data_IF_408659074651
#
_entry.id   IF_408659074651
#
_cell.length_a   1.000
_cell.length_b   1.000
_cell.length_c   1.000
_cell.angle_alpha   90.00
_cell.angle_beta   90.00
_cell.angle_gamma   90.00
#
_symmetry.space_group_name_H-M   'P 1'
#
loop_
_entity.id
_entity.type
_entity.pdbx_description
1 polymer ?
#
# COMPACT_ATOMS: atom_id res chain seq x y z
N UNK A 1 0.28 -17.19 -15.19
CA UNK A 1 1.26 -15.87 -14.65
C UNK A 1 1.68 -16.29 -12.71
N UNK A 2 2.47 -16.46 -12.37
CA UNK A 2 2.19 -15.96 -10.64
C UNK A 2 1.78 -14.70 -10.32
N UNK A 3 0.65 -14.95 -9.34
CA UNK A 3 0.18 -13.53 -8.95
C UNK A 3 1.05 -13.59 -7.15
N UNK A 4 0.80 -12.03 -6.65
CA UNK A 4 1.32 -11.55 -5.65
C UNK A 4 0.01 -12.41 -4.82
N UNK A 5 0.14 -12.56 -3.63
CA UNK A 5 -1.39 -13.40 -3.08
C UNK A 5 -0.78 -13.26 -1.26
N UNK A 6 -1.82 -12.84 -0.60
CA UNK A 6 -1.51 -12.40 0.68
C UNK A 6 -1.30 -13.35 1.59
N UNK A 7 -0.63 -13.65 2.60
CA UNK A 7 -0.94 -14.65 3.19
C UNK A 7 -1.92 -14.00 4.46
N UNK A 8 -3.42 -14.80 4.90
CA UNK A 8 -3.97 -14.13 6.09
C UNK A 8 -3.61 -14.81 7.36
N UNK A 9 -3.44 -13.95 8.32
CA UNK A 9 -3.30 -14.40 9.83
C UNK A 9 -3.64 -15.80 10.51
N UNK A 10 -5.53 -15.85 10.02
CA UNK A 10 -6.17 -17.11 10.34
C UNK A 10 -5.31 -18.62 9.52
N UNK A 11 -4.08 -18.16 8.83
CA UNK A 11 -3.55 -19.09 8.32
C UNK A 11 -2.70 -19.93 9.65
N UNK A 12 -2.31 -19.05 9.95
CA UNK A 12 -1.29 -19.21 10.91
C UNK A 12 -2.21 -20.18 12.10
N UNK A 13 -3.27 -19.87 12.60
CA UNK A 13 -4.17 -20.41 13.60
C UNK A 13 -4.90 -21.86 13.19
N UNK A 14 -4.89 -21.89 12.08
CA UNK A 14 -5.72 -23.39 11.42
C UNK A 14 -5.32 -24.32 12.29
N UNK A 15 -5.84 -24.72 13.12
CA UNK A 15 -5.33 -26.09 13.89
C UNK A 15 -5.88 -27.19 13.17
N UNK A 16 -6.80 -27.22 12.49
CA UNK A 16 -6.61 -28.71 11.78
C UNK A 16 -5.54 -28.73 10.28
N UNK A 17 -5.03 -27.24 9.54
CA UNK A 17 -3.96 -27.78 8.92
C UNK A 17 -2.87 -27.69 9.32
N UNK A 18 -2.54 -26.73 11.03
CA UNK A 18 -1.13 -27.66 11.36
C UNK A 18 -1.23 -28.87 12.15
N UNK A 19 -2.26 -29.30 12.13
CA UNK A 19 -2.25 -30.88 13.03
C UNK A 19 -2.23 -31.72 11.88
N UNK A 20 -2.53 -31.73 10.53
CA UNK A 20 -2.95 -32.57 9.53
C UNK A 20 -1.60 -32.37 8.55
N UNK A 21 -0.80 -31.25 8.49
CA UNK A 21 0.08 -31.15 7.35
C UNK A 21 1.66 -30.58 7.97
N UNK A 22 2.81 -31.75 7.41
CA UNK A 22 4.00 -30.89 7.65
C UNK A 22 3.87 -29.54 8.31
N UNK A 23 5.01 -28.83 8.02
CA UNK A 23 5.77 -27.79 7.93
C UNK A 23 5.93 -27.39 6.35
N UNK A 24 6.51 -28.42 5.72
CA UNK A 24 6.95 -27.82 4.01
C UNK A 24 5.62 -28.42 3.17
N UNK A 25 4.85 -29.35 3.62
CA UNK A 25 3.23 -29.16 2.89
C UNK A 25 2.60 -27.61 3.07
N UNK A 26 2.61 -27.08 4.37
CA UNK A 26 1.75 -25.85 4.77
C UNK A 26 2.56 -24.74 3.08
N UNK A 27 3.81 -24.60 3.53
CA UNK A 27 4.63 -23.77 2.59
C UNK A 27 4.51 -23.78 1.50
N UNK A 28 3.97 -25.34 1.09
CA UNK A 28 4.04 -25.71 -0.32
C UNK A 28 2.53 -25.27 -1.19
N UNK A 29 1.66 -24.86 -0.21
CA UNK A 29 0.30 -24.85 -0.21
C UNK A 29 0.05 -23.24 -0.48
N UNK A 30 1.08 -22.24 0.27
CA UNK A 30 0.97 -21.47 0.42
C UNK A 30 2.01 -21.15 -1.09
N UNK A 31 2.65 -21.41 -1.46
CA UNK A 31 3.70 -21.58 -2.85
C UNK A 31 2.62 -21.59 -4.14
N UNK A 32 1.65 -22.97 -3.92
CA UNK A 32 0.73 -23.07 -4.94
C UNK A 32 -0.34 -21.82 -5.21
N UNK A 33 -0.61 -21.33 -4.17
CA UNK A 33 -1.50 -20.47 -4.30
C UNK A 33 -0.92 -19.46 -5.24
N UNK A 34 0.66 -18.79 -5.16
CA UNK A 34 1.26 -17.84 -5.92
C UNK A 34 0.69 -18.22 -7.49
N UNK A 35 0.65 -19.69 -7.36
CA UNK A 35 1.13 -20.21 -8.95
C UNK A 35 -0.14 -20.91 -9.60
N UNK A 36 -0.89 -20.65 -8.80
CA UNK A 36 -2.68 -21.14 -9.37
C UNK A 36 -2.83 -19.31 -10.47
N UNK A 37 -3.94 -20.03 -10.75
CA UNK A 37 -4.64 -18.72 -11.87
C UNK A 37 -5.69 -18.51 -10.85
N UNK A 38 -6.58 -17.75 -12.06
CA UNK A 38 -7.70 -16.88 -11.32
C UNK A 38 -8.98 -18.04 -11.27
N UNK A 39 -8.64 -19.20 -11.81
CA UNK A 39 -9.83 -20.19 -11.33
C UNK A 39 -9.57 -21.50 -10.88
N UNK A 40 -7.95 -20.93 -9.67
CA UNK A 40 -7.74 -21.87 -8.38
C UNK A 40 -6.68 -23.30 -9.54
N UNK A 41 -6.52 -22.99 -11.26
CA UNK A 41 -5.99 -24.09 -11.43
C UNK A 41 -4.28 -23.79 -11.56
N UNK A 42 -3.75 -25.04 -11.50
CA UNK A 42 -2.09 -24.60 -11.70
C UNK A 42 -1.19 -26.33 -12.35
N UNK A 43 -0.37 -26.17 -12.85
CA UNK A 43 0.24 -27.35 -13.74
C UNK A 43 0.61 -28.24 -12.80
N UNK A 44 0.63 -29.47 -12.74
CA UNK A 44 0.86 -30.66 -11.88
C UNK A 44 2.30 -31.49 -12.04
N UNK A 45 2.77 -31.00 -12.95
CA UNK A 45 4.34 -31.74 -12.71
C UNK A 45 4.97 -31.44 -11.55
N UNK A 46 5.36 -32.68 -10.83
CA UNK A 46 6.42 -32.29 -9.66
C UNK A 46 7.62 -31.49 -10.08
N UNK A 47 8.29 -31.49 -11.01
CA UNK A 47 9.44 -31.18 -11.05
C UNK A 47 9.08 -29.45 -11.70
N UNK A 48 8.04 -29.13 -12.51
CA UNK A 48 7.90 -27.75 -12.25
C UNK A 48 7.05 -27.34 -11.22
N UNK A 49 6.15 -27.90 -10.17
CA UNK A 49 6.26 -27.69 -9.14
C UNK A 49 7.81 -26.98 -7.99
N UNK A 50 8.58 -28.24 -8.15
CA UNK A 50 9.77 -28.20 -7.66
C UNK A 50 10.39 -26.68 -7.83
N UNK A 51 10.57 -26.47 -9.11
CA UNK A 51 11.22 -25.61 -9.28
C UNK A 51 10.36 -24.37 -9.44
N UNK A 52 9.58 -24.18 -9.24
CA UNK A 52 8.64 -22.81 -9.30
C UNK A 52 8.34 -22.36 -7.85
N UNK A 53 8.01 -23.68 -6.83
CA UNK A 53 7.48 -23.32 -5.85
C UNK A 53 8.72 -23.56 -4.33
N UNK A 54 9.60 -24.25 -4.68
CA UNK A 54 10.52 -24.39 -4.08
C UNK A 54 12.30 -24.70 -4.52
N UNK A 55 12.53 -24.04 -5.26
CA UNK A 55 13.80 -24.01 -6.18
C UNK A 55 15.09 -24.93 -5.97
N UNK A 56 15.02 -23.68 -4.81
CA UNK A 56 16.76 -23.63 -3.91
C UNK A 56 16.59 -24.68 -2.69
N UNK A 57 15.99 -25.47 -2.53
CA UNK A 57 15.32 -26.37 -1.64
C UNK A 57 16.11 -27.71 -2.07
N UNK A 58 17.21 -27.85 -1.82
CA UNK A 58 17.79 -28.87 -2.21
C UNK A 58 17.64 -30.53 -1.97
N UNK A 59 16.67 -30.40 -0.44
CA UNK A 59 16.18 -31.26 0.17
C UNK A 59 15.51 -32.20 -0.86
N UNK A 60 14.75 -30.94 -1.23
CA UNK A 60 13.36 -31.29 -1.79
C UNK A 60 13.38 -31.72 -3.20
N UNK A 61 13.21 -33.36 -3.11
CA UNK A 61 12.94 -33.87 -4.50
C UNK A 61 11.83 -34.07 -5.19
N UNK A 62 11.38 -34.51 -6.34
CA UNK A 62 10.45 -34.71 -7.06
C UNK A 62 9.64 -35.83 -6.20
N UNK A 63 9.98 -36.76 -5.28
CA UNK A 63 9.17 -37.38 -4.71
C UNK A 63 8.92 -36.86 -3.06
N UNK A 64 9.54 -35.93 -2.79
CA UNK A 64 9.26 -34.99 -1.51
C UNK A 64 8.35 -34.72 -1.81
N UNK A 65 7.86 -33.50 -3.10
CA UNK A 65 7.23 -32.63 -3.84
C UNK A 65 5.66 -33.65 -3.62
N UNK A 66 5.73 -35.01 -4.18
CA UNK A 66 5.04 -36.06 -4.71
C UNK A 66 4.18 -36.38 -3.08
N UNK A 67 4.82 -36.23 -2.26
CA UNK A 67 4.40 -36.83 -0.50
C UNK A 67 4.29 -35.56 -0.23
N UNK A 68 4.24 -34.73 -0.40
CA UNK A 68 3.54 -32.93 0.40
C UNK A 68 2.30 -32.89 -0.29
N UNK A 69 2.48 -32.82 -1.93
CA UNK A 69 0.65 -32.92 -2.65
C UNK A 69 0.21 -34.25 -1.93
N UNK A 70 0.50 -35.38 -1.39
CA UNK A 70 -0.78 -36.23 -0.85
C UNK A 70 -1.13 -36.26 0.05
N UNK A 71 -0.05 -35.18 1.09
CA UNK A 71 -0.91 -34.62 2.60
C UNK A 71 -2.04 -33.91 1.80
N UNK A 72 -1.53 -32.32 0.70
CA UNK A 72 -2.39 -31.82 0.76
C UNK A 72 -3.87 -32.30 -0.02
N UNK A 73 -3.53 -33.45 -1.21
CA UNK A 73 -4.60 -33.86 -1.54
C UNK A 73 -5.29 -34.85 -0.54
N UNK A 74 -4.71 -35.61 -0.15
CA UNK A 74 -5.66 -35.93 1.60
C UNK A 74 -6.40 -35.11 2.69
N UNK A 75 -5.92 -34.39 3.01
CA UNK A 75 -7.35 -32.88 3.09
C UNK A 75 -8.11 -32.14 2.15
N UNK A 76 -7.91 -32.49 1.11
CA UNK A 76 -9.12 -32.03 -0.25
C UNK A 76 -8.34 -30.78 -0.26
N UNK A 77 -6.96 -30.13 0.05
CA UNK A 77 -6.99 -28.79 -0.34
C UNK A 77 -6.44 -28.48 -1.85
N UNK A 78 -5.99 -29.73 -2.26
CA UNK A 78 -5.18 -29.74 -3.45
C UNK A 78 -5.89 -31.32 -4.43
N UNK A 79 -6.73 -30.73 -5.80
CA UNK A 79 -7.11 -31.90 -6.20
C UNK A 79 -6.25 -31.96 -7.71
N UNK A 80 -5.88 -33.06 -7.44
CA UNK A 80 -5.02 -33.98 -9.21
C UNK A 80 -6.13 -34.12 -10.02
N UNK A 81 -5.56 -33.72 -11.32
CA UNK A 81 -6.53 -34.05 -12.60
C UNK A 81 -5.67 -33.88 -13.58
N UNK A 82 -5.88 -34.56 -14.86
CA UNK A 82 -5.18 -34.76 -15.81
C UNK A 82 -6.11 -34.67 -17.29
N UNK A 83 -5.31 -34.07 -18.27
CA UNK A 83 -6.24 -33.44 -19.66
C UNK A 83 -4.87 -33.92 -20.57
N UNK A 84 -5.14 -34.50 -21.58
CA UNK A 84 -4.35 -34.82 -22.39
C UNK A 84 -3.24 -35.37 -22.03
N UNK A 85 -2.91 -36.08 -21.02
CA UNK A 85 -2.00 -36.87 -20.05
C UNK A 85 -0.90 -35.66 -19.96
N UNK A 86 -1.41 -34.68 -19.50
CA UNK A 86 -0.63 -33.35 -18.67
C UNK A 86 -1.13 -33.66 -17.23
N UNK A 87 -0.17 -33.68 -16.19
CA UNK A 87 -0.91 -33.38 -14.77
C UNK A 87 -1.31 -31.85 -14.12
N UNK A 88 -2.29 -31.76 -14.28
CA UNK A 88 -2.85 -30.74 -13.54
C UNK A 88 -3.34 -30.49 -11.65
N UNK A 89 -3.33 -29.28 -10.93
CA UNK A 89 -4.14 -29.41 -9.70
C UNK A 89 -4.98 -28.26 -9.89
N UNK A 90 -6.00 -28.54 -9.15
CA UNK A 90 -7.26 -27.73 -8.92
C UNK A 90 -6.75 -27.48 -7.14
N UNK A 91 -7.16 -25.97 -6.75
CA UNK A 91 -7.18 -25.66 -5.55
C UNK A 91 -8.68 -24.92 -4.71
N UNK A 92 -9.53 -26.58 -4.60
CA UNK A 92 -10.90 -25.93 -4.36
C UNK A 92 -11.08 -25.25 -3.72
N UNK A 93 -10.37 -25.04 -2.28
CA UNK A 93 -10.48 -24.03 -1.20
C UNK A 93 -10.15 -22.74 -1.59
N UNK A 94 -9.29 -22.89 -2.49
CA UNK A 94 -8.08 -20.92 -2.92
C UNK A 94 -9.33 -19.81 -2.26
N UNK A 95 -10.52 -19.74 -3.12
CA UNK A 95 -11.52 -18.80 -2.52
C UNK A 95 -11.56 -18.50 -0.87
N UNK A 96 -11.60 -19.29 -0.38
CA UNK A 96 -11.54 -18.88 1.11
C UNK A 96 -10.59 -18.08 1.59
N UNK A 97 -9.37 -18.34 0.57
CA UNK A 97 -8.20 -17.62 1.49
C UNK A 97 -7.92 -16.40 0.38
N UNK A 98 -8.03 -16.62 -0.98
CA UNK A 98 -7.96 -15.69 -1.95
C UNK A 98 -9.16 -15.08 -2.56
N UNK A 99 -9.44 -13.80 -3.17
CA UNK A 99 -10.13 -13.49 -4.06
C UNK A 99 -9.81 -13.38 -5.36
N UNK A 100 -10.70 -14.41 -6.29
CA UNK A 100 -10.33 -14.84 -7.71
C UNK A 100 -11.22 -13.84 -8.16
N UNK A 101 -10.66 -13.72 -9.61
CA UNK A 101 -11.17 -12.77 -10.42
C UNK A 101 -11.50 -13.78 -12.04
N UNK A 102 -12.27 -14.90 -11.52
CA UNK A 102 -12.38 -15.72 -12.64
C UNK A 102 -13.15 -15.59 -13.96
N UNK A 103 -13.86 -14.52 -13.69
CA UNK A 103 -15.14 -13.94 -14.58
C UNK A 103 -14.36 -12.79 -15.27
N UNK A 104 -13.36 -11.77 -14.94
CA UNK A 104 -12.50 -10.90 -15.35
C UNK A 104 -11.45 -11.74 -16.58
N UNK A 105 -10.55 -12.67 -15.66
CA UNK A 105 -9.30 -13.24 -16.42
C UNK A 105 -9.51 -14.83 -17.02
N UNK A 106 -10.03 -15.06 -18.16
CA UNK A 106 -10.15 -16.62 -18.91
C UNK A 106 -8.73 -17.35 -18.34
N UNK A 107 -9.04 -18.92 -17.93
CA UNK A 107 -7.88 -19.77 -17.57
C UNK A 107 -7.12 -19.74 -18.90
N UNK A 108 -5.59 -20.39 -18.84
CA UNK A 108 -4.92 -20.85 -19.27
C UNK A 108 -4.74 -22.17 -19.88
N UNK A 109 -4.96 -22.67 -18.45
CA UNK A 109 -5.09 -23.88 -17.93
C UNK A 109 -6.32 -25.03 -18.04
N UNK A 110 -6.36 -25.97 -18.60
CA UNK A 110 -7.01 -27.14 -18.96
C UNK A 110 -8.36 -27.03 -17.91
N UNK A 111 -10.01 -27.33 -18.42
CA UNK A 111 -10.90 -27.60 -16.96
C UNK A 111 -10.46 -28.80 -16.30
N UNK A 112 -10.88 -29.14 -15.07
CA UNK A 112 -11.03 -30.45 -14.60
C UNK A 112 -11.92 -31.33 -15.24
N UNK A 113 -11.78 -32.14 -15.90
CA UNK A 113 -12.90 -33.24 -16.59
C UNK A 113 -13.83 -33.37 -15.62
N UNK A 114 -15.32 -33.06 -16.02
CA UNK A 114 -16.09 -33.20 -15.14
C UNK A 114 -16.32 -34.50 -14.51
N UNK A 115 -16.23 -34.36 -13.06
CA UNK A 115 -15.99 -35.47 -12.36
C UNK A 115 -17.53 -36.29 -12.46
N UNK A 116 -17.94 -37.31 -13.00
CA UNK A 116 -19.17 -37.93 -12.71
C UNK A 116 -18.99 -38.61 -11.34
N UNK A 117 -19.65 -37.56 -9.96
CA UNK A 117 -20.10 -38.11 -8.98
C UNK A 117 -21.41 -39.35 -9.34
N UNK A 118 -21.99 -40.11 -8.46
CA UNK A 118 -22.93 -40.52 -8.82
C UNK A 118 -24.13 -39.12 -8.58
N UNK A 119 -25.04 -39.60 -9.76
CA UNK A 119 -26.47 -39.03 -9.63
C UNK A 119 -26.94 -37.60 -8.37
N UNK A 120 -26.29 -36.47 -8.65
CA UNK A 120 -27.51 -35.40 -8.32
C UNK A 120 -27.50 -34.73 -9.49
N UNK A 121 -28.83 -34.28 -9.69
CA UNK A 121 -28.89 -33.91 -11.08
C UNK A 121 -28.44 -31.54 -11.24
N UNK A 122 -27.74 -31.56 -12.51
CA UNK A 122 -27.69 -29.93 -12.51
C UNK A 122 -29.02 -29.41 -12.40
N UNK A 123 -28.51 -27.85 -11.91
CA UNK A 123 -29.38 -26.79 -12.00
C UNK A 123 -29.50 -26.47 -13.02
N UNK A 124 -29.47 -26.76 -14.56
CA UNK A 124 -29.31 -25.79 -15.57
C UNK A 124 -30.00 -24.35 -15.42
N UNK A 125 -29.36 -23.55 -15.94
CA UNK A 125 -29.68 -22.25 -16.41
C UNK A 125 -31.15 -22.52 -16.87
N UNK A 126 -31.80 -21.40 -15.99
CA UNK A 126 -33.03 -20.69 -16.43
C UNK A 126 -33.29 -19.48 -15.45
N UNK A 127 -33.37 -18.24 -16.82
CA UNK A 127 -33.35 -16.80 -16.32
C UNK A 127 -34.51 -16.56 -15.56
N UNK A 128 -34.95 -16.46 -14.67
CA UNK A 128 -35.28 -15.80 -13.49
C UNK A 128 -35.15 -14.66 -12.50
N UNK A 129 -36.23 -13.76 -12.72
CA UNK A 129 -35.67 -12.17 -12.24
C UNK A 129 -35.45 -12.23 -10.54
N UNK A 130 -34.17 -11.31 -10.23
CA UNK A 130 -34.07 -11.03 -8.82
C UNK A 130 -35.41 -11.01 -8.38
N UNK A 131 -35.30 -11.21 -7.02
CA UNK A 131 -36.10 -10.91 -5.51
C UNK A 131 -35.38 -10.41 -4.93
N UNK A 132 -35.80 -8.87 -4.28
CA UNK A 132 -35.66 -7.92 -3.46
C UNK A 132 -34.38 -8.18 -2.39
N UNK A 133 -33.95 -7.22 -1.89
CA UNK A 133 -33.16 -7.25 -1.08
C UNK A 133 -34.00 -7.27 0.29
N UNK A 134 -33.52 -8.74 1.78
CA UNK A 134 -33.73 -8.79 2.52
C UNK A 134 -32.92 -7.70 3.28
N UNK A 135 -33.70 -6.41 3.61
CA UNK A 135 -32.94 -5.42 5.14
C UNK A 135 -32.49 -6.48 5.75
N UNK A 136 -31.05 -6.12 6.34
CA UNK A 136 -30.73 -6.58 7.65
C UNK A 136 -30.53 -5.16 7.55
N UNK A 137 -30.61 -4.18 9.22
CA UNK A 137 -30.24 -3.36 9.54
C UNK A 137 -28.81 -3.29 10.04
N UNK A 138 -28.31 -1.96 9.54
CA UNK A 138 -26.98 -1.77 10.38
C UNK A 138 -26.57 -1.92 12.09
N UNK A 139 -25.53 -2.81 12.31
CA UNK A 139 -25.64 -2.74 13.63
C UNK A 139 -24.23 -1.99 14.09
N UNK A 140 -24.20 -0.80 14.17
CA UNK A 140 -23.23 0.01 14.64
C UNK A 140 -22.11 -0.52 15.68
N UNK A 141 -21.02 -0.98 15.64
CA UNK A 141 -20.07 -1.59 16.21
C UNK A 141 -18.85 -0.08 16.28
N UNK A 142 -19.24 0.94 17.23
CA UNK A 142 -18.56 2.48 17.29
C UNK A 142 -17.18 1.37 18.23
N UNK A 143 -16.53 0.51 18.09
CA UNK A 143 -15.44 0.37 18.65
C UNK A 143 -13.77 -0.34 17.88
N UNK A 144 -13.86 -0.16 16.57
CA UNK A 144 -12.55 -0.19 15.86
C UNK A 144 -11.71 1.02 15.28
N UNK A 145 -11.54 2.24 15.84
CA UNK A 145 -10.20 3.03 16.37
C UNK A 145 -9.79 3.26 17.08
N UNK A 146 -8.83 1.84 16.50
CA UNK A 146 -7.33 2.47 16.71
C UNK A 146 -6.68 0.89 16.33
N UNK A 147 -5.42 1.07 15.78
CA UNK A 147 -4.75 -0.28 15.48
C UNK A 147 -5.22 -0.91 13.87
N UNK A 148 -4.06 -0.11 12.82
CA UNK A 148 -3.35 -0.65 11.97
C UNK A 148 -3.11 -0.20 10.78
N UNK A 149 -2.18 0.64 10.90
CA UNK A 149 -1.01 0.91 9.89
C UNK A 149 0.19 0.39 9.64
N UNK A 150 -0.36 -1.19 9.40
CA UNK A 150 1.11 -1.96 9.81
C UNK A 150 1.54 -3.24 8.13
N UNK A 151 0.05 -3.42 7.43
CA UNK A 151 -0.44 -4.00 6.67
C UNK A 151 -0.14 -3.66 5.08
N UNK A 152 0.16 -2.43 5.00
CA UNK A 152 0.16 -1.90 3.56
C UNK A 152 1.64 -1.32 3.03
N UNK A 153 2.87 -1.98 3.19
CA UNK A 153 4.02 -1.88 2.84
C UNK A 153 4.66 -2.83 2.05
N UNK A 154 4.16 -4.09 1.45
CA UNK A 154 4.50 -5.18 0.83
C UNK A 154 3.88 -5.15 -0.40
N UNK A 155 4.87 -4.88 -1.71
CA UNK A 155 4.00 -4.94 -3.13
C UNK A 155 3.99 -3.74 -3.90
N UNK A 156 5.10 -2.74 -3.85
CA UNK A 156 5.28 -2.05 -5.10
C UNK A 156 6.97 -1.92 -5.37
N UNK A 157 7.30 -3.01 -6.21
CA UNK A 157 8.69 -2.25 -6.65
C UNK A 157 9.84 -4.04 -7.86
N UNK A 158 9.06 -3.90 -9.21
CA UNK A 158 9.74 -4.34 -9.87
C UNK A 158 9.87 -3.33 -11.07
N UNK A 159 10.58 -3.26 -11.55
CA UNK A 159 10.31 -2.34 -13.32
C UNK A 159 11.91 -1.59 -13.40
N UNK A 160 12.76 -2.00 -12.95
CA UNK A 160 14.33 -1.62 -13.66
C UNK A 160 14.41 -1.93 -14.71
N UNK A 161 14.48 -0.93 -16.08
CA UNK A 161 15.19 -0.62 -17.26
C UNK A 161 16.35 -1.66 -17.36
N UNK A 162 15.77 -1.99 -18.70
CA UNK A 162 16.89 -2.90 -20.13
C UNK A 162 16.69 -1.68 -21.30
N UNK A 163 17.61 -1.21 -21.00
CA UNK A 163 18.20 -0.29 -22.10
C UNK A 163 18.30 -1.84 -23.35
N UNK A 164 18.07 -1.29 -24.99
CA UNK A 164 18.81 -2.08 -25.88
C UNK A 164 17.86 -1.59 -27.13
N UNK A 165 18.45 -1.11 -28.19
CA UNK A 165 17.56 -0.29 -29.31
C UNK A 165 17.77 -1.53 -29.90
N UNK A 166 17.09 -1.55 -31.63
CA UNK A 166 17.38 -1.25 -32.38
C UNK A 166 15.90 -0.77 -33.10
N UNK A 167 15.91 -0.40 -34.60
CA UNK A 167 15.15 0.08 -35.43
C UNK A 167 14.46 -0.86 -36.17
N UNK A 168 13.12 -0.79 -36.65
CA UNK A 168 12.51 -1.17 -38.01
C UNK A 168 11.28 -1.61 -38.04
N UNK A 169 10.26 -0.78 -38.28
CA UNK A 169 9.41 -1.29 -39.17
C UNK A 169 7.87 -1.60 -38.93
N UNK A 170 7.05 -0.67 -37.99
CA UNK A 170 5.49 -0.70 -38.41
C UNK A 170 4.77 -0.81 -39.44
N UNK A 171 3.95 -1.60 -40.56
CA UNK A 171 3.32 -1.44 -41.44
C UNK A 171 1.70 -0.65 -40.34
N UNK A 172 1.40 0.49 -40.80
CA UNK A 172 0.24 0.83 -40.64
C UNK A 172 -0.98 0.14 -41.23
N UNK A 173 -1.96 -0.40 -40.33
CA UNK A 173 -3.21 -0.43 -40.62
C UNK A 173 -4.36 0.19 -39.29
N UNK A 174 -5.47 1.53 -40.78
CA UNK A 174 -6.40 1.68 -40.80
C UNK A 174 -6.92 2.10 -39.46
N UNK A 175 -7.91 3.17 -39.00
CA UNK A 175 -8.57 4.14 -38.16
C UNK A 175 -9.58 3.27 -37.46
N UNK A 176 -10.13 3.18 -36.46
CA UNK A 176 -11.37 2.79 -35.39
C UNK A 176 -11.49 3.58 -34.86
N UNK A 177 -12.51 4.43 -34.57
CA UNK A 177 -12.27 5.49 -33.32
C UNK A 177 -12.03 5.24 -31.66
N UNK A 178 -12.10 6.11 -31.10
CA UNK A 178 -11.53 6.23 -29.97
C UNK A 178 -12.89 6.02 -29.34
N UNK A 179 -12.79 4.43 -28.82
CA UNK A 179 -13.72 3.86 -27.80
C UNK A 179 -13.57 4.53 -26.86
N UNK A 180 -13.94 5.52 -25.74
CA UNK A 180 -13.70 6.59 -24.57
C UNK A 180 -14.02 4.81 -23.98
N UNK A 181 -13.22 4.32 -23.31
CA UNK A 181 -13.06 3.40 -22.53
C UNK A 181 -12.18 3.71 -20.90
N UNK A 182 -12.01 4.70 -20.73
CA UNK A 182 -11.02 5.14 -19.63
C UNK A 182 -11.51 6.39 -19.11
N UNK A 183 -12.97 6.45 -18.89
CA UNK A 183 -13.16 7.60 -17.91
C UNK A 183 -13.36 6.86 -17.02
N UNK A 184 -12.47 6.48 -15.88
CA UNK A 184 -12.32 7.08 -14.72
C UNK A 184 -12.50 8.62 -14.47
N UNK A 185 -13.57 8.69 -13.62
CA UNK A 185 -14.08 9.86 -13.17
C UNK A 185 -12.51 10.54 -12.20
N UNK A 186 -12.03 11.41 -13.08
CA UNK A 186 -10.82 11.84 -12.02
C UNK A 186 -11.25 13.02 -11.30
N UNK A 187 -11.18 12.00 -9.92
CA UNK A 187 -11.86 12.87 -8.84
C UNK A 187 -10.26 13.49 -8.25
N UNK A 188 -10.97 15.00 -8.76
CA UNK A 188 -9.59 15.66 -8.32
C UNK A 188 -8.81 15.30 -7.44
N UNK A 189 -7.68 15.12 -7.06
CA UNK A 189 -6.57 14.51 -6.27
C UNK A 189 -6.61 15.45 -5.30
N UNK A 190 -7.29 15.38 -3.66
CA UNK A 190 -7.78 16.01 -2.67
C UNK A 190 -6.49 17.27 -2.94
N UNK A 191 -6.64 18.47 -2.46
CA UNK A 191 -5.86 19.38 -2.28
C UNK A 191 -4.30 19.32 -1.63
N UNK A 192 -3.23 19.08 -1.79
CA UNK A 192 -2.36 18.94 -0.94
C UNK A 192 -2.16 19.67 0.40
N UNK A 193 -2.73 19.02 1.74
CA UNK A 193 -2.76 19.09 2.79
C UNK A 193 -1.42 20.37 2.91
N UNK A 194 -1.29 21.38 3.93
CA UNK A 194 -0.12 22.47 3.88
C UNK A 194 1.01 21.20 4.92
N UNK A 195 0.59 20.49 5.68
CA UNK A 195 1.64 19.56 6.35
C UNK A 195 2.19 18.62 5.69
N UNK A 196 1.71 18.39 4.28
CA UNK A 196 2.45 16.94 3.61
C UNK A 196 3.77 18.29 2.84
N UNK A 197 3.45 19.46 2.56
CA UNK A 197 4.05 19.76 1.79
C UNK A 197 5.38 20.25 3.00
N UNK A 198 5.01 21.01 4.17
CA UNK A 198 6.24 21.19 4.95
C UNK A 198 6.71 19.55 5.65
N UNK A 199 6.30 18.75 5.54
CA UNK A 199 6.67 17.17 5.78
C UNK A 199 7.49 16.84 5.05
N UNK A 200 7.07 17.19 3.57
CA UNK A 200 8.24 16.93 2.62
C UNK A 200 9.34 17.75 2.55
N UNK A 201 9.24 18.97 2.86
CA UNK A 201 10.47 20.14 3.23
C UNK A 201 11.37 19.84 4.04
N UNK A 202 11.01 19.30 5.43
CA UNK A 202 11.62 18.70 6.39
C UNK A 202 12.54 18.17 5.91
N UNK A 203 12.18 16.80 5.21
CA UNK A 203 12.81 15.47 4.86
C UNK A 203 13.69 15.57 3.71
N UNK A 204 13.52 16.72 2.80
CA UNK A 204 14.28 17.07 1.99
C UNK A 204 15.47 17.97 2.04
N UNK A 205 15.01 18.40 3.21
CA UNK A 205 16.29 19.13 4.12
C UNK A 205 17.39 18.91 4.84
N UNK A 206 16.96 17.61 5.19
CA UNK A 206 17.87 16.11 6.09
C UNK A 206 18.69 15.65 4.49
N UNK A 207 20.30 15.38 4.50
CA UNK A 207 20.32 14.84 3.51
C UNK A 207 20.37 13.02 3.63
N UNK A 208 20.66 12.82 4.61
CA UNK A 208 20.23 11.12 4.87
C UNK A 208 18.85 10.40 4.69
N UNK A 209 17.65 11.79 4.97
CA UNK A 209 16.39 11.13 4.98
C UNK A 209 16.19 11.36 3.36
N UNK A 210 17.09 12.61 2.44
CA UNK A 210 16.41 12.46 1.04
C UNK A 210 16.57 10.79 0.33
N UNK A 211 17.85 10.57 0.76
CA UNK A 211 18.59 9.08 0.03
C UNK A 211 17.68 8.24 0.69
N UNK A 212 16.92 7.91 1.68
CA UNK A 212 16.26 6.75 2.00
C UNK A 212 15.36 5.92 1.25
N UNK A 213 14.92 4.64 1.36
CA UNK A 213 14.00 4.19 0.43
C UNK A 213 12.36 4.86 1.15
N UNK A 214 11.77 4.26 -0.49
CA UNK A 214 10.57 5.45 -0.71
C UNK A 214 9.50 4.80 0.62
N UNK A 215 9.50 3.78 1.47
CA UNK A 215 8.79 3.09 2.35
C UNK A 215 8.79 3.68 3.95
N UNK A 216 10.11 3.92 3.86
CA UNK A 216 11.12 5.02 4.94
C UNK A 216 10.56 6.62 4.95
N UNK A 217 11.06 6.85 3.66
CA UNK A 217 10.51 8.61 3.80
C UNK A 217 8.70 8.79 3.68
N UNK A 218 7.96 7.48 3.16
CA UNK A 218 6.51 7.51 4.01
C UNK A 218 6.61 7.47 5.26
N UNK A 219 7.11 7.18 6.24
CA UNK A 219 7.10 6.68 7.85
C UNK A 219 7.83 8.31 8.23
N UNK A 220 8.93 8.48 7.71
CA UNK A 220 9.02 9.78 8.00
C UNK A 220 8.55 11.12 8.15
N UNK A 221 7.61 10.95 6.48
CA UNK A 221 6.44 12.00 6.38
C UNK A 221 5.19 11.86 7.51
N UNK A 222 5.18 10.88 7.63
CA UNK A 222 3.78 10.18 8.65
C UNK A 222 4.20 10.95 10.58
N UNK A 223 5.43 10.64 10.90
CA UNK A 223 5.88 11.06 11.59
C UNK A 223 6.23 13.17 12.30
N UNK A 224 6.52 13.48 10.87
CA UNK A 224 6.94 15.10 11.11
C UNK A 224 5.78 15.55 10.61
N UNK A 225 4.49 15.12 9.83
CA UNK A 225 3.12 15.34 10.02
C UNK A 225 2.41 15.48 11.51
N UNK A 226 2.66 14.10 11.88
CA UNK A 226 2.41 13.99 13.78
C UNK A 226 2.87 15.17 14.17
N UNK A 227 4.04 15.44 13.96
CA UNK A 227 4.77 16.56 14.83
C UNK A 227 4.22 18.28 14.69
N UNK A 228 3.70 18.60 13.33
CA UNK A 228 3.64 19.46 12.73
C UNK A 228 1.73 19.80 13.35
N UNK A 229 1.25 18.32 13.50
CA UNK A 229 0.08 18.80 14.00
C UNK A 229 -0.18 19.16 15.32
N UNK A 230 1.05 18.73 15.96
CA UNK A 230 1.47 19.08 17.52
C UNK A 230 1.64 20.25 17.96
N UNK A 231 1.60 21.42 16.50
CA UNK A 231 2.30 22.67 17.50
C UNK A 231 3.42 22.95 16.72
N UNK A 232 4.41 21.99 16.63
CA UNK A 232 5.64 21.69 16.34
C UNK A 232 6.28 22.81 15.01
N UNK A 233 7.35 23.60 14.74
CA UNK A 233 7.23 24.07 13.34
C UNK A 233 8.48 23.54 12.71
N UNK A 234 8.18 23.73 11.41
CA UNK A 234 8.87 22.82 10.48
C UNK A 234 10.69 23.21 10.42
N UNK A 235 11.19 24.28 11.20
CA UNK A 235 12.74 24.96 11.68
C UNK A 235 12.66 24.06 12.75
N UNK A 236 12.13 24.11 13.63
CA UNK A 236 12.65 23.07 15.21
C UNK A 236 12.73 21.65 14.87
N UNK A 237 12.29 21.17 13.46
CA UNK A 237 11.93 20.01 13.45
C UNK A 237 13.18 19.28 12.74
N UNK A 238 13.19 20.39 11.64
CA UNK A 238 15.00 20.85 11.08
C UNK A 238 16.28 20.91 11.52
N UNK A 239 15.82 21.60 12.33
CA UNK A 239 17.16 21.82 13.51
C UNK A 239 17.48 20.34 14.59
N UNK A 240 16.58 19.90 15.28
CA UNK A 240 16.44 19.16 16.11
C UNK A 240 16.90 17.39 15.21
N UNK A 241 16.60 17.52 14.14
CA UNK A 241 17.22 16.21 13.05
C UNK A 241 18.57 16.05 12.71
N UNK A 242 18.65 17.55 12.54
CA UNK A 242 20.16 18.02 12.26
C UNK A 242 21.25 17.44 13.63
N UNK A 243 20.76 18.29 14.91
CA UNK A 243 21.37 17.63 15.87
C UNK A 243 21.99 16.28 16.02
N UNK A 244 20.66 15.56 15.77
CA UNK A 244 20.82 13.55 16.75
C UNK A 244 21.59 13.23 14.96
N UNK A 245 21.96 13.82 14.27
CA UNK A 245 22.46 13.06 12.83
C UNK A 245 24.02 13.33 13.12
N UNK A 246 24.39 14.86 14.08
CA UNK A 246 26.02 15.16 13.58
C UNK A 246 26.59 14.31 15.16
N UNK A 247 25.86 13.50 15.99
CA UNK A 247 26.39 13.15 17.35
C UNK A 247 26.55 11.47 16.46
N UNK A 248 26.55 11.04 15.32
CA UNK A 248 26.63 9.57 14.67
C UNK A 248 26.77 8.27 15.62
N UNK A 249 25.47 8.50 16.63
CA UNK A 249 25.38 7.66 17.12
C UNK A 249 24.12 6.35 16.59
N UNK A 250 23.49 7.03 15.31
CA UNK A 250 22.39 6.34 14.48
C UNK A 250 23.43 5.33 13.48
N UNK A 251 23.45 4.52 12.92
CA UNK A 251 23.64 3.67 11.98
C UNK A 251 22.92 4.25 10.87
N UNK A 252 24.30 3.86 9.36
CA UNK A 252 23.17 4.77 8.23
C UNK A 252 21.86 4.24 7.61
N UNK A 253 21.49 3.88 8.15
CA UNK A 253 19.86 2.79 7.99
C UNK A 253 18.99 2.99 8.90
N UNK A 254 19.49 3.46 10.04
CA UNK A 254 18.29 3.86 10.86
C UNK A 254 17.84 5.37 11.23
N UNK A 255 17.02 5.82 9.83
CA UNK A 255 16.30 6.95 9.99
C UNK A 255 15.70 7.24 10.90
N UNK A 256 14.20 5.88 10.99
CA UNK A 256 13.23 5.88 12.19
C UNK A 256 13.53 6.04 13.21
N UNK A 257 14.38 5.67 13.88
CA UNK A 257 14.70 5.82 15.76
C UNK A 257 15.47 6.59 15.59
N UNK A 258 16.34 7.22 14.56
CA UNK A 258 17.04 8.35 14.52
C UNK A 258 16.24 10.01 14.77
N UNK A 259 14.94 10.20 13.60
CA UNK A 259 13.92 10.88 14.02
C UNK A 259 13.07 10.73 15.16
N UNK A 260 12.36 9.61 15.50
CA UNK A 260 11.78 9.72 16.84
C UNK A 260 13.03 10.17 17.82
N UNK A 261 14.06 10.06 17.85
CA UNK A 261 15.20 10.68 18.69
C UNK A 261 15.09 12.16 18.82
N UNK A 262 15.04 12.61 17.69
CA UNK A 262 15.39 14.26 17.45
C UNK A 262 13.53 14.91 17.85
N UNK A 263 12.47 14.31 17.70
CA UNK A 263 11.18 14.61 17.94
C UNK A 263 11.39 15.09 19.15
N UNK A 264 11.25 13.47 20.03
CA UNK A 264 11.44 13.40 21.86
C UNK A 264 12.40 14.32 22.18
N UNK A 265 13.92 14.69 21.67
CA UNK A 265 14.51 15.88 22.64
C UNK A 265 13.95 16.95 22.20
N UNK A 266 13.33 17.56 21.14
CA UNK A 266 12.46 18.68 20.93
C UNK A 266 11.11 18.55 21.80
N UNK A 267 10.63 17.39 21.65
CA UNK A 267 9.26 17.94 22.67
C UNK A 267 9.96 17.87 24.39
N UNK A 268 11.01 16.89 25.32
CA UNK A 268 11.61 17.12 26.44
C UNK A 268 12.09 18.86 26.48
N UNK A 269 12.81 19.65 25.69
CA UNK A 269 13.49 20.69 26.04
C UNK A 269 12.23 21.87 25.63
N UNK A 270 11.40 21.42 24.60
CA UNK A 270 10.27 22.90 25.00
C UNK A 270 9.42 22.94 25.90
N UNK A 271 8.79 21.48 26.37
CA UNK A 271 8.60 21.32 27.73
C UNK A 271 9.32 21.60 28.72
N UNK A 272 10.54 21.60 29.03
CA UNK A 272 11.45 22.31 30.27
C UNK A 272 11.54 24.15 29.61
N UNK A 273 11.01 24.31 28.62
CA UNK A 273 10.98 25.62 28.19
C UNK A 273 13.11 26.19 27.85
N UNK A 274 13.84 25.26 27.29
CA UNK A 274 15.21 25.49 26.41
C UNK A 274 15.11 25.78 24.98
N UNK A 275 14.10 25.51 24.71
CA UNK A 275 13.69 25.99 23.18
C UNK A 275 11.95 26.22 22.58
N UNK A 276 12.11 26.65 21.73
CA UNK A 276 10.37 27.29 20.91
C UNK A 276 10.31 26.05 20.07
N UNK A 277 9.04 25.94 20.35
CA UNK A 277 8.19 25.35 19.42
C UNK A 277 8.12 25.69 17.95
N UNK A 278 8.35 26.59 17.64
CA UNK A 278 8.68 27.24 16.23
C UNK A 278 9.97 26.82 15.57
N UNK A 279 10.85 27.40 16.14
CA UNK A 279 12.49 26.91 15.46
C UNK A 279 13.48 26.38 16.21
N UNK A 280 12.79 25.67 17.72
CA UNK A 280 14.03 25.25 18.15
C UNK A 280 15.57 26.03 18.75
N UNK A 281 15.60 27.17 18.72
CA UNK A 281 16.00 28.11 19.58
C UNK A 281 15.76 28.49 20.62
N UNK A 282 16.51 29.11 21.80
CA UNK A 282 16.14 29.80 22.49
C UNK A 282 14.39 30.64 22.28
N UNK A 283 13.88 29.90 23.06
CA UNK A 283 12.50 30.70 23.20
C UNK A 283 12.37 32.33 22.99
N UNK A 284 13.52 33.23 23.47
CA UNK A 284 13.53 34.86 23.86
C UNK A 284 13.75 35.02 22.33
N UNK A 285 14.85 34.63 21.34
CA UNK A 285 15.30 34.87 19.84
C UNK A 285 14.73 34.11 18.88
N UNK A 286 13.47 33.84 18.83
CA UNK A 286 12.53 33.32 18.26
C UNK A 286 12.25 34.16 16.45
N UNK A 287 13.03 33.63 15.36
CA UNK A 287 12.73 34.69 14.55
C UNK A 287 11.47 34.43 13.75
N UNK A 288 10.70 33.84 13.99
CA UNK A 288 9.09 33.31 13.64
C UNK A 288 8.18 33.56 14.57
N UNK A 289 9.07 33.73 15.60
CA UNK A 289 7.65 34.75 16.82
C UNK A 289 6.61 35.38 16.25
N UNK A 290 5.46 35.34 16.23
CA UNK A 290 4.55 35.44 15.24
C UNK A 290 4.59 37.41 15.26
N UNK A 291 4.25 38.03 14.49
CA UNK A 291 3.68 38.78 14.23
C UNK A 291 2.29 39.70 14.86
N UNK A 292 2.41 38.66 16.40
CA UNK A 292 1.19 39.13 17.17
C UNK A 292 1.77 39.89 17.87
N UNK A 293 3.20 40.63 17.23
CA UNK A 293 2.48 42.27 17.91
C UNK A 293 3.23 43.01 16.21
N UNK A 294 2.63 42.44 15.62
CA UNK A 294 1.53 43.32 14.53
C UNK A 294 0.87 44.02 15.74
N UNK A 295 1.72 45.16 16.13
CA UNK A 295 0.97 46.43 16.99
C UNK A 295 -0.63 46.74 16.35
N UNK A 296 -1.50 46.48 16.60
CA UNK A 296 -3.07 47.33 16.50
C UNK A 296 -2.70 48.82 16.38
N UNK A 297 -1.70 49.19 15.05
CA UNK A 297 -1.07 50.38 15.04
C UNK A 297 -2.11 50.59 13.78
N UNK A 298 -2.93 51.83 13.82
CA UNK A 298 -3.79 51.97 12.56
C UNK A 298 -3.31 51.72 11.32
N UNK A 299 -3.69 51.10 10.63
CA UNK A 299 -3.22 50.89 9.02
C UNK A 299 -2.86 53.05 8.25
N UNK A 300 -1.57 52.83 7.93
CA UNK A 300 -1.07 53.89 7.23
C UNK A 300 -1.53 54.10 5.72
N UNK A 301 -1.33 55.36 5.27
CA UNK A 301 -1.96 55.57 3.78
C UNK A 301 -1.12 54.75 3.05
N UNK A 302 -0.33 54.38 3.14
CA UNK A 302 0.48 53.49 2.53
C UNK A 302 0.13 51.82 2.32
N UNK A 303 0.01 51.33 3.88
CA UNK A 303 -0.69 50.38 3.72
C UNK A 303 -1.73 49.79 3.34
N UNK A 304 -2.68 51.07 3.06
CA UNK A 304 -3.95 51.39 2.38
C UNK A 304 -4.18 51.42 0.72
N UNK A 305 -2.99 51.78 0.24
CA UNK A 305 -2.45 52.09 -1.61
C UNK A 305 -2.37 50.38 -1.58
N UNK A 306 -1.27 49.95 -0.91
CA UNK A 306 -1.04 48.24 -1.23
C UNK A 306 -2.07 47.84 -1.36
N UNK A 307 -2.92 47.82 -0.29
CA UNK A 307 -4.18 47.10 -0.29
C UNK A 307 -4.77 46.81 -1.42
N UNK A 308 -5.36 48.27 -2.56
CA UNK A 308 -5.93 49.02 -3.35
C UNK A 308 -5.39 48.58 -4.44
N UNK A 309 -3.90 48.43 -4.42
CA UNK A 309 -3.15 47.56 -5.25
C UNK A 309 -3.36 45.94 -5.49
N UNK A 310 -3.31 45.53 -4.73
CA UNK A 310 -3.34 44.02 -4.68
C UNK A 310 -5.10 43.47 -4.77
N UNK A 311 -6.00 44.06 -4.89
CA UNK A 311 -7.20 44.04 -4.81
C UNK A 311 -7.74 44.69 -6.37
N UNK A 312 -7.10 45.29 -6.90
CA UNK A 312 -7.29 46.14 -8.49
C UNK A 312 -6.43 44.75 -8.91
N UNK A 313 -5.08 44.15 -8.58
CA UNK A 313 -4.83 43.09 -9.59
C UNK A 313 -5.17 41.76 -9.52
N UNK A 314 -6.21 41.77 -8.29
CA UNK A 314 -6.95 40.51 -8.23
C UNK A 314 -8.28 40.13 -9.01
N UNK A 315 -9.23 41.63 -9.33
CA UNK A 315 -10.13 42.18 -9.74
C UNK A 315 -10.97 41.81 -8.62
N UNK A 316 -10.83 41.62 -7.87
CA UNK A 316 -11.77 41.26 -6.28
C UNK A 316 -12.41 42.50 -5.79
N UNK A 317 -13.65 42.52 -5.33
CA UNK A 317 -14.44 43.09 -4.69
C UNK A 317 -14.11 43.55 -3.22
N UNK A 318 -13.68 44.40 -2.72
CA UNK A 318 -13.58 44.11 -1.34
C UNK A 318 -15.12 44.32 -0.62
N UNK A 319 -16.02 44.51 -1.22
CA UNK A 319 -17.21 44.36 -0.58
C UNK A 319 -17.87 43.02 0.14
N UNK A 320 -16.97 41.92 -1.19
CA UNK A 320 -17.14 40.92 -1.54
C UNK A 320 -16.33 40.19 -0.41
N UNK A 321 -15.57 40.60 -0.63
CA UNK A 321 -14.06 39.91 0.01
C UNK A 321 -14.28 40.08 1.91
N UNK A 322 -14.69 40.88 2.02
CA UNK A 322 -15.15 41.36 3.20
C UNK A 322 -16.33 40.84 3.92
N UNK A 323 -17.40 40.39 3.05
CA UNK A 323 -19.33 39.28 3.17
C UNK A 323 -18.78 37.87 3.77
N UNK A 324 -17.54 37.38 3.01
CA UNK A 324 -17.02 36.04 3.05
C UNK A 324 -15.69 35.81 4.86
N UNK A 325 -15.93 36.09 5.66
CA UNK A 325 -15.01 36.20 6.59
C UNK A 325 -16.27 35.52 7.64
#
# INVERSE_FOLDING_TARGET
>A
MPRIRSVKPEFWSDRKLARQHSRDARLLYIALWNQADEHGRVLGDPRWIKGNCLPYDDDIDDQAIKSLLGELIASGRVQPYVVEDDPYLFLPKLAKHQRLEAAKVPSRLPEPPEMSGPDDPPPGGTHLSEPDAIESEPRADESVRDSDESALSYVAGSRGHVAGGREQGSPVTAAGGPTRRNARTRERAPAAQPEDLLARRVIHAIPRYRTAPGWVRKHLAALTRGALGAGYGSEALTRYARMVIEEERFLGHQHIPELRDALRRLELDVRQGDACPCCGRDPDDCPTAPASAVDDRAWTDDDRAAWERIVAHLGADPDELARGA
#
